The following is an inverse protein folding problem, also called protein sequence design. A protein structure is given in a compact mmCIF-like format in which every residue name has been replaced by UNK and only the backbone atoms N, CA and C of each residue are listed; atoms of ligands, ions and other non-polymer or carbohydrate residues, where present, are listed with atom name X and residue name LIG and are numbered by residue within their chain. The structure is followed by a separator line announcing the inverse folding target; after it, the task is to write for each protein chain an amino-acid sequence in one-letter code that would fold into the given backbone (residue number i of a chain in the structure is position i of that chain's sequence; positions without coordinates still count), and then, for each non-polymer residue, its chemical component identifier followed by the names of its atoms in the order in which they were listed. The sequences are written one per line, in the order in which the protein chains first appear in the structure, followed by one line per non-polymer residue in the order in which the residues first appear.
data_IF_282062673922
#
_entry.id   IF_282062673922
#
_cell.length_a   1.000
_cell.length_b   1.000
_cell.length_c   1.000
_cell.angle_alpha   90.00
_cell.angle_beta   90.00
_cell.angle_gamma   90.00
#
_symmetry.space_group_name_H-M   'P 1'
#
loop_
_entity.id
_entity.type
_entity.pdbx_description
1 polymer ?
#
# COMPACT_ATOMS: atom_id res chain seq x y z
N UNK A 1 11.95 -69.94 4.36
CA UNK A 1 11.94 -68.80 4.30
C UNK A 1 10.77 -67.91 4.96
N UNK A 2 11.08 -66.79 6.12
CA UNK A 2 9.78 -65.83 6.24
C UNK A 2 11.26 -65.04 7.36
N UNK A 3 11.28 -63.86 7.05
CA UNK A 3 11.50 -62.76 8.05
C UNK A 3 11.11 -61.84 7.79
N UNK A 4 10.52 -61.23 8.45
CA UNK A 4 9.79 -59.81 8.37
C UNK A 4 10.14 -58.87 8.26
N UNK A 5 10.48 -57.93 7.60
CA UNK A 5 10.17 -56.80 7.72
C UNK A 5 9.05 -55.88 7.97
N UNK A 6 8.84 -55.68 9.20
CA UNK A 6 8.05 -54.72 10.04
C UNK A 6 8.36 -53.24 9.23
N UNK A 7 7.99 -53.39 8.56
CA UNK A 7 8.06 -51.60 7.82
C UNK A 7 7.27 -50.52 9.04
N UNK A 8 8.47 -49.85 9.73
CA UNK A 8 8.66 -49.53 11.06
C UNK A 8 7.92 -47.75 10.34
N UNK A 9 6.52 -47.79 10.04
CA UNK A 9 5.87 -46.58 9.55
C UNK A 9 6.09 -44.89 10.65
N UNK A 10 6.72 -44.30 10.29
CA UNK A 10 7.07 -43.29 11.09
C UNK A 10 5.74 -42.42 11.69
N UNK A 11 5.07 -43.16 12.97
CA UNK A 11 4.24 -42.26 13.68
C UNK A 11 4.47 -41.05 14.19
N UNK A 12 3.27 -40.00 13.77
CA UNK A 12 3.65 -38.93 14.36
C UNK A 12 3.87 -38.65 15.53
N UNK A 13 4.41 -37.85 16.61
CA UNK A 13 4.43 -37.90 17.53
C UNK A 13 3.12 -37.18 18.13
N UNK A 14 2.62 -37.29 19.40
CA UNK A 14 1.40 -36.65 20.10
C UNK A 14 1.44 -34.91 19.84
N UNK A 15 2.93 -34.56 20.41
CA UNK A 15 2.80 -32.89 19.73
C UNK A 15 3.34 -32.24 18.62
N UNK A 16 3.47 -33.28 17.53
CA UNK A 16 3.36 -32.77 16.18
C UNK A 16 2.06 -33.09 15.59
N UNK A 17 1.01 -34.23 16.19
CA UNK A 17 -0.27 -34.41 15.87
C UNK A 17 -1.01 -33.06 16.47
N UNK A 18 -0.71 -32.27 17.54
CA UNK A 18 -1.40 -31.40 18.22
C UNK A 18 -0.58 -30.16 17.46
N UNK A 19 0.33 -30.12 17.05
CA UNK A 19 0.95 -28.85 16.10
C UNK A 19 0.52 -28.66 15.01
N UNK A 20 -0.08 -30.38 14.02
CA UNK A 20 -0.58 -30.11 12.59
C UNK A 20 -2.14 -29.83 12.85
N UNK A 21 -2.61 -30.05 14.23
CA UNK A 21 -4.27 -29.98 14.25
C UNK A 21 -4.38 -27.85 14.41
N UNK A 22 -3.61 -27.91 15.36
CA UNK A 22 -3.52 -26.32 15.60
C UNK A 22 -3.16 -25.63 13.93
N UNK A 23 -1.96 -25.90 13.34
CA UNK A 23 -1.93 -25.50 11.96
C UNK A 23 -3.19 -25.27 10.84
N UNK A 24 -3.90 -26.59 10.99
CA UNK A 24 -5.23 -26.90 10.32
C UNK A 24 -6.45 -26.16 10.93
N UNK A 25 -6.56 -25.88 12.32
CA UNK A 25 -7.44 -24.69 12.82
C UNK A 25 -7.11 -23.02 12.27
N UNK A 26 -5.76 -22.72 11.92
CA UNK A 26 -5.22 -21.36 12.16
C UNK A 26 -6.18 -21.29 10.41
N UNK A 27 -5.94 -22.34 9.74
CA UNK A 27 -5.66 -22.45 7.73
C UNK A 27 -7.40 -22.05 7.88
N UNK A 28 -8.33 -22.77 8.76
CA UNK A 28 -9.72 -22.59 8.33
C UNK A 28 -9.65 -21.53 9.14
N UNK A 29 -9.62 -21.05 10.24
CA UNK A 29 -10.37 -19.56 11.00
C UNK A 29 -9.59 -18.74 9.39
N UNK A 30 -8.68 -18.55 8.95
CA UNK A 30 -8.49 -17.60 7.68
C UNK A 30 -9.00 -17.63 6.35
N UNK A 31 -9.24 -18.95 5.68
CA UNK A 31 -10.34 -19.03 4.94
C UNK A 31 -11.13 -18.59 5.41
N UNK A 32 -11.96 -18.45 6.64
CA UNK A 32 -13.47 -17.82 6.83
C UNK A 32 -12.96 -16.42 6.68
N UNK A 33 -11.87 -16.07 7.40
CA UNK A 33 -11.96 -14.25 7.45
C UNK A 33 -11.72 -14.38 5.53
N UNK A 34 -11.27 -14.86 4.57
CA UNK A 34 -11.16 -14.10 3.70
C UNK A 34 -12.56 -14.26 2.69
N UNK A 35 -13.19 -15.32 2.90
CA UNK A 35 -14.60 -15.48 2.56
C UNK A 35 -15.84 -14.22 2.97
N UNK A 36 -15.52 -14.26 4.21
CA UNK A 36 -16.19 -12.93 4.99
C UNK A 36 -16.04 -11.92 4.35
N UNK A 37 -14.65 -12.08 4.32
CA UNK A 37 -14.03 -10.19 3.67
C UNK A 37 -14.63 -10.59 2.18
N UNK A 38 -14.36 -11.26 1.55
CA UNK A 38 -15.20 -11.39 -0.09
C UNK A 38 -16.34 -11.54 -0.23
N UNK A 39 -17.62 -11.52 0.70
CA UNK A 39 -18.86 -11.20 0.80
C UNK A 39 -18.76 -9.97 0.87
N UNK A 40 -18.17 -9.19 1.81
CA UNK A 40 -18.27 -7.64 2.65
C UNK A 40 -17.89 -6.70 1.28
N UNK A 41 -16.86 -7.42 0.43
CA UNK A 41 -16.13 -6.13 -1.09
C UNK A 41 -17.32 -6.12 -1.77
N UNK A 42 -17.93 -7.39 -2.05
CA UNK A 42 -19.18 -7.08 -2.93
C UNK A 42 -20.49 -6.60 -2.35
N UNK A 43 -21.19 -6.76 -1.22
CA UNK A 43 -21.98 -6.27 -0.41
C UNK A 43 -21.94 -4.47 0.09
N UNK A 44 -20.64 -3.95 0.48
CA UNK A 44 -20.99 -2.82 1.09
C UNK A 44 -21.38 -2.33 1.86
N UNK A 45 -22.28 -2.98 2.77
CA UNK A 45 -23.21 -2.92 3.23
C UNK A 45 -23.42 -2.89 4.70
N UNK A 46 -22.43 -3.79 5.44
CA UNK A 46 -22.75 -4.24 6.72
C UNK A 46 -21.73 -3.39 7.80
N UNK A 47 -21.75 -2.11 7.61
CA UNK A 47 -21.65 -1.60 8.76
C UNK A 47 -19.74 -2.01 9.71
N UNK A 48 -19.36 -3.17 9.40
CA UNK A 48 -18.16 -3.50 9.98
C UNK A 48 -16.91 -3.04 8.74
N UNK A 49 -15.72 -2.78 9.58
CA UNK A 49 -14.53 -2.18 8.85
C UNK A 49 -14.19 -3.02 8.42
N UNK A 50 -13.45 -2.64 7.09
CA UNK A 50 -12.44 -4.33 6.47
C UNK A 50 -11.03 -4.01 7.29
N UNK A 51 -10.41 -5.18 7.70
CA UNK A 51 -9.14 -5.11 8.24
C UNK A 51 -8.02 -6.00 7.34
N UNK A 52 -6.93 -5.77 7.67
CA UNK A 52 -5.95 -6.26 7.08
C UNK A 52 -5.52 -7.82 7.25
N UNK A 53 -6.05 -8.50 8.88
CA UNK A 53 -5.91 -10.04 8.94
C UNK A 53 -6.30 -11.16 7.99
N UNK A 54 -7.12 -10.41 6.94
CA UNK A 54 -7.58 -11.54 6.20
C UNK A 54 -6.53 -11.70 5.30
N UNK A 55 -4.95 -10.87 5.03
CA UNK A 55 -4.29 -10.84 4.37
C UNK A 55 -2.97 -10.94 4.63
N UNK A 56 -2.79 -12.32 5.10
CA UNK A 56 -1.23 -12.91 5.67
C UNK A 56 -0.12 -12.34 5.09
N UNK A 57 0.77 -11.35 5.69
CA UNK A 57 2.33 -11.15 5.25
C UNK A 57 2.64 -12.47 4.37
N UNK A 58 3.19 -12.29 3.20
CA UNK A 58 4.65 -12.93 2.89
C UNK A 58 5.83 -12.16 2.54
N UNK A 59 7.23 -12.60 3.51
CA UNK A 59 8.22 -12.19 3.68
C UNK A 59 8.84 -12.00 2.21
N UNK A 60 8.82 -13.62 1.14
CA UNK A 60 9.06 -13.56 0.06
C UNK A 60 8.77 -12.72 -0.95
N UNK A 61 7.89 -12.06 -0.88
CA UNK A 61 6.64 -11.09 -1.60
C UNK A 61 7.28 -9.87 -1.13
N UNK A 62 7.95 -9.67 -0.17
CA UNK A 62 8.78 -8.02 1.09
C UNK A 62 7.14 -7.67 1.06
N UNK A 63 6.07 -8.38 1.71
CA UNK A 63 4.76 -7.57 2.24
C UNK A 63 4.84 -7.37 3.68
N UNK A 64 4.93 -5.82 3.98
CA UNK A 64 4.67 -5.44 5.26
C UNK A 64 4.16 -4.49 5.72
N UNK A 65 2.89 -4.99 6.76
CA UNK A 65 1.71 -4.06 6.57
C UNK A 65 1.82 -3.04 7.17
N UNK A 66 1.36 -1.85 6.97
CA UNK A 66 1.66 -0.50 7.38
C UNK A 66 0.55 -0.92 9.13
N UNK A 67 0.81 -0.14 10.31
CA UNK A 67 -0.01 -0.29 11.20
C UNK A 67 -1.26 0.77 11.35
N UNK A 68 -2.44 0.38 11.67
CA UNK A 68 -3.78 0.63 11.36
C UNK A 68 -3.69 2.54 11.44
N UNK A 69 -2.68 3.31 12.00
CA UNK A 69 -2.51 4.60 12.58
C UNK A 69 -2.05 5.08 11.26
N UNK A 70 -0.68 4.24 11.14
CA UNK A 70 -0.08 4.78 9.69
C UNK A 70 -0.65 5.04 8.77
N UNK A 71 -1.55 3.68 8.44
CA UNK A 71 -2.53 3.97 7.15
C UNK A 71 -3.39 4.62 6.97
N UNK A 72 -4.07 4.93 8.20
CA UNK A 72 -5.07 5.97 8.42
C UNK A 72 -4.92 7.40 8.41
N UNK A 73 -3.50 8.11 8.76
CA UNK A 73 -2.98 8.88 8.74
C UNK A 73 -3.03 9.05 7.24
N UNK A 74 -2.15 8.16 6.41
CA UNK A 74 -2.05 8.28 4.89
C UNK A 74 -3.15 8.15 3.92
N UNK A 75 -4.24 7.37 4.60
CA UNK A 75 -5.93 7.74 3.77
C UNK A 75 -6.66 9.16 3.92
N UNK A 76 -6.10 9.68 4.91
CA UNK A 76 -7.04 10.67 5.78
C UNK A 76 -6.28 12.11 4.73
N UNK A 77 -4.83 11.99 4.62
CA UNK A 77 -4.18 12.89 3.84
C UNK A 77 -4.81 12.80 2.26
N UNK A 78 -4.71 11.71 1.58
CA UNK A 78 -5.20 11.59 0.63
C UNK A 78 -6.56 11.63 0.41
N UNK A 79 -7.01 11.62 1.28
CA UNK A 79 -8.45 12.56 1.24
C UNK A 79 -9.15 13.30 1.67
N UNK A 80 -8.54 14.15 2.15
CA UNK A 80 -8.31 15.74 2.45
C UNK A 80 -8.62 16.76 1.32
N UNK A 81 -9.81 17.42 1.32
CA UNK A 81 -10.39 17.76 0.33
C UNK A 81 -10.94 17.02 -0.95
N UNK A 82 -11.12 15.74 -0.71
CA UNK A 82 -11.32 14.94 -2.21
C UNK A 82 -12.66 15.32 -2.14
N UNK A 83 -13.06 15.25 -3.56
CA UNK A 83 -14.43 15.36 -4.27
C UNK A 83 -14.53 13.81 -4.79
N UNK A 84 -15.82 13.56 -5.45
CA UNK A 84 -16.54 13.24 -6.32
C UNK A 84 -15.54 12.09 -7.52
N UNK A 85 -14.87 13.60 -7.85
CA UNK A 85 -14.17 13.76 -9.36
C UNK A 85 -12.83 13.13 -8.98
N UNK A 86 -12.60 13.22 -7.64
CA UNK A 86 -11.09 12.67 -7.66
C UNK A 86 -10.71 11.51 -7.35
N UNK A 87 -9.82 11.38 -8.41
CA UNK A 87 -9.13 9.30 -8.35
C UNK A 87 -7.61 9.64 -7.87
N UNK A 88 -7.78 8.33 -6.92
CA UNK A 88 -6.79 8.08 -5.67
C UNK A 88 -6.34 6.73 -6.45
N UNK A 89 -4.51 6.93 -6.84
CA UNK A 89 -3.87 5.70 -7.35
C UNK A 89 -3.58 5.06 -5.89
N UNK A 90 -3.55 3.71 -5.44
CA UNK A 90 -3.02 2.94 -4.51
C UNK A 90 -1.44 1.89 -5.04
N UNK A 91 -0.80 1.80 -5.46
CA UNK A 91 0.75 1.37 -5.35
C UNK A 91 1.05 0.50 -4.20
N UNK A 92 0.83 -0.45 -4.00
CA UNK A 92 1.74 -1.94 -3.55
C UNK A 92 1.66 -1.16 -2.14
N UNK A 93 0.87 -0.61 -1.88
CA UNK A 93 0.45 -0.02 -0.50
C UNK A 93 -1.09 -0.59 0.20
N UNK A 94 -1.38 -1.56 0.26
CA UNK A 94 -2.88 -2.15 0.33
C UNK A 94 -3.49 -1.83 1.84
N UNK A 95 -2.40 -1.71 2.95
CA UNK A 95 -3.06 -1.72 4.08
C UNK A 95 -3.55 0.17 4.13
N UNK A 96 -3.45 1.07 3.29
CA UNK A 96 -4.10 2.20 2.82
C UNK A 96 -5.56 1.93 2.03
N UNK A 97 -5.14 1.56 0.98
CA UNK A 97 -6.20 0.89 0.22
C UNK A 97 -7.54 0.61 1.16
N UNK A 98 -7.02 -0.33 1.95
CA UNK A 98 -8.53 -0.80 3.25
C UNK A 98 -8.98 0.37 3.73
N UNK A 99 -8.11 1.26 4.50
CA UNK A 99 -8.49 2.35 5.02
C UNK A 99 -8.85 3.27 4.57
N UNK A 100 -8.63 3.46 3.16
CA UNK A 100 -9.49 4.68 2.13
C UNK A 100 -10.75 4.17 2.22
N UNK A 101 -10.85 3.04 1.92
CA UNK A 101 -12.32 1.93 1.96
C UNK A 101 -13.20 1.89 2.71
N UNK A 102 -12.45 2.03 4.26
CA UNK A 102 -13.36 2.39 5.42
C UNK A 102 -13.90 3.42 5.21
N UNK A 103 -12.91 4.79 5.04
CA UNK A 103 -13.28 6.33 5.16
C UNK A 103 -14.26 6.56 4.40
N UNK A 104 -14.49 6.29 3.08
CA UNK A 104 -15.19 6.66 2.27
C UNK A 104 -16.56 5.71 2.68
N UNK A 105 -16.40 4.70 3.05
CA UNK A 105 -17.97 3.67 3.33
C UNK A 105 -19.13 4.62 4.33
N UNK A 106 -18.48 5.97 4.41
CA UNK A 106 -19.29 7.13 5.73
C UNK A 106 -19.76 7.87 5.07
N UNK A 107 -18.79 7.81 3.90
CA UNK A 107 -19.49 9.19 2.78
C UNK A 107 -20.38 8.46 1.93
N UNK A 108 -21.54 9.31 1.55
CA UNK A 108 -22.37 9.31 0.50
C UNK A 108 -21.90 9.21 -0.88
N UNK A 109 -22.67 8.15 -1.37
CA UNK A 109 -22.25 7.45 -2.55
C UNK A 109 -21.62 8.40 -3.81
N UNK A 110 -22.61 9.33 -3.85
CA UNK A 110 -22.37 10.35 -4.99
C UNK A 110 -21.18 11.40 -4.61
N UNK A 111 -20.68 11.23 -3.32
CA UNK A 111 -19.46 11.86 -2.72
C UNK A 111 -18.01 11.77 -3.00
N UNK A 112 -18.18 9.85 -3.26
CA UNK A 112 -17.24 8.87 -2.79
C UNK A 112 -15.89 9.41 -4.16
N UNK A 113 -14.93 9.55 -3.47
CA UNK A 113 -13.82 9.68 -5.00
C UNK A 113 -13.45 8.04 -5.60
N UNK A 114 -12.79 7.82 -6.65
CA UNK A 114 -12.45 6.61 -7.68
C UNK A 114 -11.58 6.19 -6.80
N UNK A 115 -11.03 5.05 -6.36
CA UNK A 115 -10.25 4.33 -6.09
C UNK A 115 -9.39 3.30 -6.91
N UNK A 116 -8.14 3.27 -7.20
CA UNK A 116 -7.47 2.39 -7.52
C UNK A 116 -6.39 1.40 -6.61
N UNK A 117 -6.61 0.21 -6.78
CA UNK A 117 -5.44 -0.74 -6.22
C UNK A 117 -4.52 -1.11 -7.11
N UNK A 118 -3.21 -1.03 -7.18
CA UNK A 118 -2.23 -1.78 -8.38
C UNK A 118 -1.36 -2.58 -6.80
N UNK A 119 -1.71 -3.86 -6.92
CA UNK A 119 -0.76 -4.65 -6.30
C UNK A 119 -0.39 -5.78 -7.14
N UNK A 120 0.73 -7.08 -6.47
CA UNK A 120 0.78 -8.07 -7.18
C UNK A 120 0.13 -9.39 -6.40
N UNK A 121 -0.31 -8.64 -5.08
CA UNK A 121 -1.16 -9.95 -4.11
C UNK A 121 -2.33 -10.00 -4.90
N UNK A 122 -2.48 -11.20 -5.48
CA UNK A 122 -4.12 -11.32 -6.22
C UNK A 122 -5.25 -11.82 -5.50
N UNK A 123 -4.86 -11.83 -4.23
CA UNK A 123 -6.12 -12.24 -2.93
C UNK A 123 -6.70 -10.82 -2.85
N UNK A 124 -6.62 -9.65 -3.23
CA UNK A 124 -6.95 -8.57 -3.22
C UNK A 124 -7.49 -8.33 -4.63
N UNK A 125 -7.93 -9.53 -5.10
CA UNK A 125 -8.70 -9.64 -6.45
C UNK A 125 -10.16 -9.38 -5.93
N UNK A 126 -10.75 -9.94 -4.80
CA UNK A 126 -11.72 -9.29 -4.11
C UNK A 126 -12.79 -8.35 -4.36
N UNK A 127 -11.76 -7.08 -4.66
CA UNK A 127 -11.98 -5.85 -4.87
C UNK A 127 -12.42 -5.42 -6.34
N UNK A 128 -13.34 -4.64 -6.79
CA UNK A 128 -12.86 -4.20 -7.90
C UNK A 128 -12.55 -2.76 -8.55
N UNK A 129 -11.76 -2.58 -7.60
CA UNK A 129 -10.46 -1.15 -7.60
C UNK A 129 -9.52 -2.06 -8.27
N UNK A 130 -9.06 -3.65 -7.48
CA UNK A 130 -7.78 -3.80 -7.92
C UNK A 130 -7.84 -4.14 -9.48
N UNK A 131 -6.31 -3.86 -9.79
CA UNK A 131 -5.23 -4.42 -11.12
C UNK A 131 -3.92 -5.05 -10.63
N UNK A 132 -4.10 -5.62 -11.15
CA UNK A 132 -2.64 -7.08 -10.66
C UNK A 132 -1.73 -5.96 -11.50
N UNK A 133 -0.45 -6.17 -10.33
CA UNK A 133 0.53 -5.11 -10.81
C UNK A 133 2.04 -5.97 -10.44
N UNK A 134 2.45 -5.99 -11.17
CA UNK A 134 3.74 -6.24 -11.08
C UNK A 134 4.89 -5.39 -11.63
N UNK A 135 5.63 -5.27 -10.70
CA UNK A 135 6.59 -3.68 -10.93
C UNK A 135 7.46 -4.03 -12.15
N UNK A 136 8.13 -5.70 -12.34
CA UNK A 136 9.07 -5.81 -13.42
C UNK A 136 7.94 -5.48 -14.57
N UNK A 137 7.15 -5.32 -14.56
CA UNK A 137 7.03 -5.03 -15.62
C UNK A 137 5.44 -3.79 -15.28
N UNK A 138 6.23 -2.50 -15.44
CA UNK A 138 5.81 -1.52 -14.25
C UNK A 138 4.24 -0.80 -15.43
N UNK A 139 4.41 -0.75 -16.67
CA UNK A 139 3.58 -0.31 -17.22
C UNK A 139 2.16 -1.25 -18.04
N UNK A 140 1.93 -2.44 -17.65
CA UNK A 140 1.39 -3.41 -18.29
C UNK A 140 0.35 -3.53 -16.81
N UNK A 141 -0.43 -2.10 -17.66
CA UNK A 141 -1.63 -1.89 -16.60
C UNK A 141 -2.85 -1.65 -17.84
N UNK A 142 -4.04 -1.43 -17.20
CA UNK A 142 -5.15 -1.03 -18.06
C UNK A 142 -4.90 0.17 -18.36
N UNK A 143 -5.19 0.67 -20.16
CA UNK A 143 -5.16 1.71 -20.43
C UNK A 143 -5.47 2.87 -19.51
N UNK A 144 -7.18 2.89 -19.33
CA UNK A 144 -7.83 3.42 -18.88
C UNK A 144 -7.12 4.69 -17.47
N UNK A 145 -6.08 4.01 -16.95
CA UNK A 145 -5.63 4.27 -15.66
C UNK A 145 -4.55 5.67 -16.11
N UNK A 146 -4.22 5.43 -17.36
CA UNK A 146 -2.73 6.25 -18.03
C UNK A 146 -3.30 7.79 -17.71
N UNK A 147 -2.63 8.41 -17.00
CA UNK A 147 -3.23 9.85 -16.71
C UNK A 147 -3.95 10.08 -15.72
N UNK A 148 -4.54 8.89 -15.11
CA UNK A 148 -6.16 9.49 -14.10
C UNK A 148 -6.06 9.96 -13.23
N UNK A 149 -4.66 9.42 -12.10
CA UNK A 149 -4.25 10.06 -11.13
C UNK A 149 -4.56 11.55 -10.69
N UNK A 150 -5.08 11.98 -9.65
CA UNK A 150 -5.16 13.60 -8.96
C UNK A 150 -3.97 12.91 -8.01
N UNK A 151 -4.48 11.47 -7.38
CA UNK A 151 -3.78 12.05 -6.11
C UNK A 151 -2.76 10.22 -6.32
N UNK A 152 -1.83 10.14 -5.65
CA UNK A 152 -1.13 8.52 -5.62
C UNK A 152 -0.36 8.65 -4.28
N UNK A 153 -0.47 7.06 -3.69
CA UNK A 153 0.52 6.57 -3.13
C UNK A 153 1.60 5.65 -3.61
N UNK A 154 2.48 5.38 -3.00
CA UNK A 154 3.14 4.38 -3.68
C UNK A 154 4.36 3.62 -2.66
N UNK A 155 3.89 2.65 -2.30
CA UNK A 155 5.34 1.79 -1.63
C UNK A 155 5.43 0.44 -1.64
N UNK A 156 6.98 0.65 -2.56
CA UNK A 156 7.48 -0.02 -3.64
C UNK A 156 8.61 -1.27 -2.90
N UNK A 157 7.86 -2.29 -2.90
CA UNK A 157 8.68 -3.86 -2.21
C UNK A 157 9.57 -4.27 -1.79
N UNK A 158 10.65 -3.42 -2.87
CA UNK A 158 12.03 -3.84 -2.75
C UNK A 158 13.04 -2.16 -2.51
N UNK A 159 13.72 -2.56 -1.91
CA UNK A 159 14.58 -0.68 -1.30
C UNK A 159 15.80 -0.89 -2.30
N UNK A 160 15.72 -1.33 -3.55
CA UNK A 160 16.51 -1.41 -4.91
C UNK A 160 16.63 -0.06 -5.95
N UNK A 161 17.30 0.59 -5.92
CA UNK A 161 17.55 1.21 -7.26
C UNK A 161 16.46 0.98 -8.35
N UNK A 162 16.14 -0.35 -8.89
CA UNK A 162 15.77 -1.11 -9.85
C UNK A 162 14.26 -0.91 -9.54
N UNK A 163 13.62 -1.47 -8.68
CA UNK A 163 12.91 -1.39 -7.93
C UNK A 163 12.23 0.17 -7.59
N UNK A 164 12.81 0.96 -7.29
CA UNK A 164 12.31 2.76 -7.03
C UNK A 164 11.88 3.63 -8.45
N UNK A 165 13.02 2.67 -9.21
CA UNK A 165 12.73 3.32 -10.70
C UNK A 165 11.99 3.15 -11.41
N UNK A 166 11.49 1.25 -11.32
CA UNK A 166 10.38 0.92 -12.09
C UNK A 166 8.68 1.64 -11.56
N UNK A 167 9.28 1.36 -10.44
CA UNK A 167 8.09 2.13 -9.02
C UNK A 167 7.79 3.58 -9.61
N UNK A 168 8.24 4.73 -10.13
CA UNK A 168 8.50 5.93 -10.50
C UNK A 168 8.01 6.04 -11.86
N UNK A 169 8.20 5.25 -12.56
CA UNK A 169 7.73 4.71 -14.13
C UNK A 169 6.03 4.47 -14.14
N UNK A 170 5.80 3.89 -13.05
CA UNK A 170 4.51 3.76 -12.92
C UNK A 170 3.76 4.81 -12.50
N UNK A 171 4.06 5.49 -11.64
CA UNK A 171 3.30 6.61 -10.86
C UNK A 171 3.25 8.12 -11.72
N UNK A 172 4.58 7.97 -12.31
CA UNK A 172 4.93 9.02 -13.59
C UNK A 172 3.54 8.52 -14.77
N UNK A 173 3.34 7.29 -15.26
CA UNK A 173 2.47 6.79 -16.38
C UNK A 173 0.89 6.93 -15.90
N UNK A 174 0.62 7.11 -14.35
CA UNK A 174 -0.92 7.22 -13.66
C UNK A 174 -1.10 8.78 -13.06
N UNK A 175 -0.08 9.24 -13.19
CA UNK A 175 0.11 10.68 -12.81
C UNK A 175 -0.82 11.77 -13.63
N UNK A 176 -1.92 12.53 -13.52
CA UNK A 176 -2.47 13.35 -14.22
C UNK A 176 -1.90 14.88 -14.67
N UNK A 177 -1.14 15.10 -14.03
CA UNK A 177 -0.15 16.64 -13.68
C UNK A 177 1.37 16.18 -13.81
N UNK A 178 2.32 15.26 -14.13
CA UNK A 178 3.31 14.96 -13.81
C UNK A 178 4.60 15.88 -14.19
N UNK A 179 5.08 16.54 -13.88
CA UNK A 179 5.82 17.58 -13.86
C UNK A 179 5.65 19.02 -13.88
N UNK A 180 4.17 19.29 -13.29
CA UNK A 180 3.17 20.75 -13.90
C UNK A 180 4.01 21.33 -12.15
N UNK A 181 4.39 20.47 -10.80
CA UNK A 181 4.34 21.39 -9.92
C UNK A 181 5.68 22.26 -10.08
N UNK A 182 7.16 21.83 -11.14
CA UNK A 182 8.34 22.51 -10.70
C UNK A 182 8.05 24.09 -10.37
N UNK A 183 7.60 24.58 -10.87
CA UNK A 183 6.91 26.28 -11.14
C UNK A 183 6.76 26.58 -9.60
N UNK A 184 5.35 25.70 -8.86
CA UNK A 184 5.09 26.10 -7.81
C UNK A 184 6.34 25.56 -6.32
N UNK A 185 7.25 25.64 -6.70
CA UNK A 185 8.23 25.76 -5.55
C UNK A 185 8.54 26.90 -5.05
N UNK A 186 8.24 27.99 -5.47
CA UNK A 186 7.82 29.45 -4.83
C UNK A 186 7.46 29.18 -3.45
N UNK A 187 8.40 29.07 -2.30
CA UNK A 187 8.39 28.55 -1.35
C UNK A 187 7.39 29.72 -0.74
N UNK A 188 5.94 29.47 0.13
CA UNK A 188 4.85 30.48 0.03
C UNK A 188 3.70 30.97 -0.39
N UNK A 189 3.37 30.10 -1.39
CA UNK A 189 1.91 29.50 -1.95
C UNK A 189 0.57 29.14 -1.54
N UNK A 190 -0.23 29.75 -1.25
CA UNK A 190 -1.23 28.87 -0.37
C UNK A 190 -2.10 28.21 -0.92
N UNK A 191 -1.94 27.94 -2.79
CA UNK A 191 -2.86 26.72 -3.17
C UNK A 191 -2.37 25.35 -3.37
N UNK A 192 -2.81 24.69 -2.54
CA UNK A 192 -2.88 23.43 -2.67
C UNK A 192 -1.84 22.68 -4.21
N UNK A 193 -1.18 21.53 -4.34
CA UNK A 193 -0.66 21.28 -5.52
C UNK A 193 -1.71 20.72 -6.29
N UNK A 194 -1.39 20.85 -7.88
CA UNK A 194 -2.29 20.08 -8.13
C UNK A 194 -2.53 18.67 -8.56
N UNK A 195 -1.34 17.92 -7.87
CA UNK A 195 -1.53 16.36 -7.44
C UNK A 195 -0.80 16.36 -6.16
N UNK A 196 -1.47 15.21 -5.18
CA UNK A 196 -0.85 14.96 -4.32
C UNK A 196 0.00 13.64 -4.40
N UNK A 197 1.13 13.75 -3.83
CA UNK A 197 1.91 12.26 -4.16
C UNK A 197 2.58 11.98 -2.85
N UNK A 198 2.54 10.57 -2.21
CA UNK A 198 3.01 10.21 -1.51
C UNK A 198 4.06 8.96 -1.63
N UNK A 199 5.52 9.01 -1.22
CA UNK A 199 6.09 7.81 -1.47
C UNK A 199 6.30 7.30 0.06
N UNK A 200 6.01 6.14 0.47
CA UNK A 200 6.78 5.35 1.80
C UNK A 200 7.77 4.57 1.06
N UNK A 201 8.87 4.14 1.76
CA UNK A 201 9.96 3.21 1.32
C UNK A 201 11.23 3.53 2.77
N UNK A 202 11.76 2.47 2.47
CA UNK A 202 13.36 2.57 3.63
C UNK A 202 14.49 3.85 3.11
N UNK A 203 14.24 4.26 4.38
CA UNK A 203 15.30 5.47 5.00
C UNK A 203 16.45 5.75 3.47
N UNK A 204 17.31 4.05 3.23
CA UNK A 204 18.39 3.98 2.45
C UNK A 204 18.31 4.45 1.15
N UNK A 205 17.50 4.57 0.68
CA UNK A 205 16.76 5.12 -0.32
C UNK A 205 16.06 6.17 -1.17
N UNK A 206 16.38 6.56 -0.07
CA UNK A 206 15.49 8.41 0.04
C UNK A 206 16.26 9.26 -1.36
N UNK A 207 17.71 9.80 -1.48
CA UNK A 207 18.40 9.99 -2.17
C UNK A 207 17.70 9.55 -3.78
N UNK A 208 17.83 8.24 -4.28
CA UNK A 208 16.69 7.89 -4.90
C UNK A 208 15.36 8.12 -5.17
N UNK A 209 14.56 8.55 -4.87
CA UNK A 209 13.23 8.87 -4.22
C UNK A 209 13.01 10.50 -4.72
N UNK A 210 13.94 10.74 -3.42
CA UNK A 210 13.96 12.15 -3.58
C UNK A 210 14.66 12.93 -5.51
N UNK A 211 15.82 12.08 -6.53
CA UNK A 211 15.83 12.30 -8.12
C UNK A 211 14.75 11.84 -8.56
N UNK A 212 13.98 10.27 -8.78
CA UNK A 212 13.34 10.60 -9.27
C UNK A 212 11.90 10.71 -9.24
N UNK A 213 11.62 11.67 -8.13
CA UNK A 213 9.73 12.46 -8.14
C UNK A 213 10.17 13.57 -8.17
N UNK A 214 11.41 14.46 -7.79
CA UNK A 214 11.98 15.46 -8.08
C UNK A 214 11.10 16.58 -9.25
N UNK A 215 10.69 16.17 -10.36
CA UNK A 215 9.02 16.56 -10.94
C UNK A 215 8.44 17.09 -10.44
N UNK A 216 7.41 16.06 -9.20
CA UNK A 216 6.59 16.57 -8.95
C UNK A 216 7.02 17.52 -7.72
N UNK A 217 8.21 17.39 -7.20
CA UNK A 217 8.11 18.33 -6.00
C UNK A 217 8.22 17.56 -4.52
N UNK A 218 8.67 16.08 -5.01
CA UNK A 218 8.42 15.17 -3.30
C UNK A 218 10.01 16.04 -2.62
N UNK A 219 9.70 15.52 -1.51
CA UNK A 219 10.54 16.34 -0.10
C UNK A 219 10.22 15.01 0.93
N UNK A 220 11.46 14.41 1.69
CA UNK A 220 11.14 14.01 3.01
C UNK A 220 10.70 14.60 3.71
N UNK A 221 9.63 13.66 4.52
CA UNK A 221 9.01 14.76 5.68
C UNK A 221 8.90 13.83 7.17
N UNK A 222 8.77 14.60 8.30
CA UNK A 222 8.63 14.53 9.45
C UNK A 222 8.16 13.81 10.22
N UNK A 223 6.76 12.99 9.21
CA UNK A 223 6.59 11.47 9.42
C UNK A 223 7.01 9.97 9.45
N UNK A 224 7.05 9.23 10.07
CA UNK A 224 7.59 8.12 10.26
C UNK A 224 6.96 6.93 10.30
N UNK A 225 6.46 6.45 9.24
CA UNK A 225 5.62 5.00 9.19
C UNK A 225 5.79 4.26 9.70
N UNK A 226 5.00 3.93 10.66
CA UNK A 226 5.43 2.30 11.41
C UNK A 226 4.81 1.32 10.72
N UNK A 227 4.47 -0.34 11.18
CA UNK A 227 4.40 -1.43 10.41
C UNK A 227 3.86 -2.00 11.78
N UNK A 228 2.69 -3.11 11.16
CA UNK A 228 2.37 -3.78 12.48
C UNK A 228 2.86 -4.89 12.64
N UNK A 229 3.15 -5.48 12.31
CA UNK A 229 4.44 -6.92 13.04
C UNK A 229 5.61 -5.76 13.18
N UNK A 230 6.07 -4.79 13.13
CA UNK A 230 7.12 -4.09 13.37
C UNK A 230 8.54 -4.71 12.28
N UNK A 231 9.23 -3.32 11.87
CA UNK A 231 10.21 -4.25 10.82
C UNK A 231 11.21 -3.35 10.89
N UNK A 232 12.85 -4.08 11.21
CA UNK A 232 14.02 -3.64 11.63
C UNK A 232 14.77 -2.45 10.54
N UNK A 233 14.26 -2.38 10.03
CA UNK A 233 14.52 -1.36 8.29
C UNK A 233 13.40 0.09 8.86
N UNK A 234 14.68 1.45 8.94
CA UNK A 234 13.80 2.46 8.98
C UNK A 234 13.40 2.80 7.46
N UNK A 235 11.94 3.09 7.84
CA UNK A 235 11.28 3.92 6.36
C UNK A 235 11.01 5.35 6.64
N UNK A 236 10.90 6.11 5.73
CA UNK A 236 10.77 7.52 5.64
C UNK A 236 9.32 7.74 4.94
N UNK A 237 8.62 8.83 5.29
CA UNK A 237 7.35 8.94 4.23
C UNK A 237 8.11 10.37 3.40
N UNK A 238 7.79 10.30 2.14
CA UNK A 238 8.32 11.30 0.92
C UNK A 238 6.84 12.04 0.39
N UNK A 239 6.75 13.68 0.42
CA UNK A 239 5.20 13.81 -0.05
C UNK A 239 6.19 14.95 -0.57
N UNK A 240 4.80 15.41 -1.48
CA UNK A 240 5.11 16.73 -1.99
C UNK A 240 3.95 17.53 -1.64
N UNK A 241 3.76 17.39 -0.65
CA UNK A 241 2.86 18.87 0.34
C UNK A 241 3.38 18.32 1.78
N UNK A 242 2.81 19.65 1.91
CA UNK A 242 2.83 19.68 3.94
C UNK A 242 1.65 19.35 4.40
N UNK A 243 1.01 18.87 5.99
CA UNK A 243 -0.08 18.97 6.36
C UNK A 243 -0.25 19.26 7.95
N UNK A 244 -0.85 18.46 8.50
CA UNK A 244 -1.13 18.86 10.12
C UNK A 244 -0.17 17.62 10.94
N UNK A 245 -0.06 16.23 10.20
CA UNK A 245 0.88 15.53 10.40
C UNK A 245 2.60 15.04 10.16
N UNK A 246 2.79 16.33 9.37
CA UNK A 246 4.30 15.78 8.73
C UNK A 246 4.75 17.39 7.91
N UNK A 247 5.88 17.80 7.97
CA UNK A 247 6.31 18.96 7.55
C UNK A 247 7.49 18.67 6.76
N UNK A 248 8.14 18.87 5.53
CA UNK A 248 9.80 18.84 5.07
C UNK A 248 10.09 18.65 5.99
N UNK A 249 11.27 17.65 6.05
CA UNK A 249 12.66 17.70 6.79
C UNK A 249 13.63 19.18 6.19
N UNK A 250 14.23 19.83 6.99
CA UNK A 250 14.85 20.95 6.27
C UNK A 250 16.73 19.87 5.84
N UNK A 251 16.96 20.32 4.94
CA UNK A 251 18.27 19.47 4.56
C UNK A 251 19.58 20.03 5.39
N UNK A 252 20.34 18.48 5.49
CA UNK A 252 21.60 18.87 6.62
C UNK A 252 22.62 19.76 5.81
N UNK A 253 22.49 21.04 6.48
CA UNK A 253 22.82 22.34 5.69
C UNK A 253 22.13 23.49 6.05
N UNK A 254 20.79 24.06 6.27
CA UNK A 254 20.34 24.86 6.54
C UNK A 254 20.59 25.34 8.07
N UNK A 255 21.36 25.65 8.87
CA UNK A 255 21.36 26.82 10.03
C UNK A 255 20.86 28.20 9.50
#
# INVERSE_FOLDING_TARGET
MENTEDDDMPVLSGSALDALKEFYKDRDAHQQKFEDLKQRAEDQADGVPLTMDAFAEDWNESQFWYSNETATILAQELLRDAVAETVIAVVSAPSVFIQLKNIVAGWAADKRPTLHLLEFDERFGVFPEFSFYDFNNPMKLPAHLKGCADRVICDPPFLSEECQTKASLTVRWLSKSWGQNESLMSWGQEEAPPSKLIVCTGERVGDIVNKLYRPQGIATTTFLPVHAKGLSNEFFCFANFECEHWTWRKSDGEK
#
